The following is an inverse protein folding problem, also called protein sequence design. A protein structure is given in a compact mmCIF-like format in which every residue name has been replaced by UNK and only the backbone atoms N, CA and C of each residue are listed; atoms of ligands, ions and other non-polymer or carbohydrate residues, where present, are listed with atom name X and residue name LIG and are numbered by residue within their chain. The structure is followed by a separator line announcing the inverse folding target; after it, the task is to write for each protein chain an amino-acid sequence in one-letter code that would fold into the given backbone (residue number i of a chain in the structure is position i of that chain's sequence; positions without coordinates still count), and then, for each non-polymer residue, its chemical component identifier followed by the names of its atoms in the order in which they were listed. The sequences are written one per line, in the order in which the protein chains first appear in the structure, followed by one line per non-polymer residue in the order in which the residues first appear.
data_IF_430608069154
#
_entry.id   IF_430608069154
#
_cell.length_a   1.000
_cell.length_b   1.000
_cell.length_c   1.000
_cell.angle_alpha   90.00
_cell.angle_beta   90.00
_cell.angle_gamma   90.00
#
_symmetry.space_group_name_H-M   'P 1'
#
loop_
_entity.id
_entity.type
_entity.pdbx_description
1 polymer ?
#
# COMPACT_ATOMS: atom_id res chain seq x y z
N UNK A 1 9.02 -18.41 41.93
CA UNK A 1 7.83 -17.26 41.55
C UNK A 1 7.59 -17.30 40.48
N UNK A 2 6.30 -18.09 40.04
CA UNK A 2 5.90 -18.00 38.76
C UNK A 2 4.27 -17.98 38.86
N UNK A 3 4.20 -16.96 38.70
CA UNK A 3 2.65 -16.21 39.07
C UNK A 3 2.00 -17.02 38.17
N UNK A 4 0.54 -17.59 38.24
CA UNK A 4 0.13 -18.06 37.94
C UNK A 4 -1.31 -17.56 36.93
N UNK A 5 -1.21 -17.17 35.95
CA UNK A 5 -2.29 -15.97 35.15
C UNK A 5 -3.45 -16.83 34.93
N UNK A 6 -4.30 -16.49 35.96
CA UNK A 6 -5.70 -17.27 35.95
C UNK A 6 -7.06 -17.34 34.95
N UNK A 7 -6.36 -16.92 33.79
CA UNK A 7 -6.84 -16.90 32.59
C UNK A 7 -5.83 -17.27 31.70
N UNK A 8 -6.74 -17.45 30.38
CA UNK A 8 -5.28 -17.69 29.19
C UNK A 8 -5.51 -16.04 28.95
N UNK A 9 -3.65 -15.44 28.98
CA UNK A 9 -3.19 -14.08 28.84
C UNK A 9 -3.13 -15.05 27.56
N UNK A 10 -3.90 -14.22 26.23
CA UNK A 10 -3.53 -14.21 25.14
C UNK A 10 -2.58 -13.67 24.51
N UNK A 11 -1.24 -14.11 24.05
CA UNK A 11 -0.27 -13.22 23.43
C UNK A 11 -0.71 -11.63 23.14
N UNK A 12 -1.79 -11.75 22.76
CA UNK A 12 -1.92 -10.22 22.40
C UNK A 12 -2.13 -9.33 23.99
N UNK A 13 -2.35 -9.97 24.65
CA UNK A 13 -2.35 -9.21 26.07
C UNK A 13 -1.20 -8.28 26.63
N UNK A 14 0.20 -9.46 26.33
CA UNK A 14 1.66 -8.86 26.20
C UNK A 14 2.35 -7.80 25.34
N UNK A 15 1.59 -7.87 24.15
CA UNK A 15 2.62 -6.76 23.07
C UNK A 15 1.31 -5.82 22.69
N UNK A 16 1.37 -5.24 22.82
CA UNK A 16 0.56 -3.44 22.37
C UNK A 16 0.52 -3.09 21.10
N UNK A 17 1.04 -3.92 20.37
CA UNK A 17 0.97 -3.75 19.10
C UNK A 17 0.87 -5.24 17.80
N UNK A 18 0.15 -6.01 18.29
CA UNK A 18 -0.01 -7.28 17.50
C UNK A 18 -1.34 -7.25 16.78
N UNK A 19 -1.11 -7.71 15.77
CA UNK A 19 -2.37 -7.66 14.43
C UNK A 19 -2.44 -9.07 14.85
N UNK A 20 -3.83 -9.26 14.55
CA UNK A 20 -4.31 -11.14 14.56
C UNK A 20 -5.42 -11.49 14.07
N UNK A 21 -5.72 -12.57 13.53
CA UNK A 21 -7.02 -12.75 12.35
C UNK A 21 -7.65 -13.34 13.47
N UNK A 22 -8.99 -12.79 13.51
CA UNK A 22 -10.18 -13.81 14.14
C UNK A 22 -10.53 -14.40 13.18
N UNK A 23 -10.90 -15.99 13.39
CA UNK A 23 -11.27 -16.72 12.92
C UNK A 23 -12.94 -17.07 12.71
N UNK A 24 -13.74 -16.71 13.93
CA UNK A 24 -14.72 -16.63 13.88
C UNK A 24 -15.68 -15.52 13.07
N UNK A 25 -15.30 -14.07 12.56
CA UNK A 25 -15.56 -13.44 11.38
C UNK A 25 -14.44 -13.81 10.09
N UNK A 26 -13.33 -14.09 10.16
CA UNK A 26 -12.74 -13.90 9.08
C UNK A 26 -12.18 -12.21 8.87
N UNK A 27 -11.67 -11.77 10.21
CA UNK A 27 -11.01 -10.52 10.02
C UNK A 27 -9.92 -10.36 10.64
N UNK A 28 -8.88 -9.12 10.52
CA UNK A 28 -7.57 -8.63 11.11
C UNK A 28 -8.61 -7.56 12.31
N UNK A 29 -7.44 -7.78 13.48
CA UNK A 29 -7.72 -7.11 14.78
C UNK A 29 -6.97 -6.51 15.31
N UNK A 30 -6.53 -5.85 15.96
CA UNK A 30 -5.49 -4.75 16.79
C UNK A 30 -6.01 -4.43 18.16
N UNK A 31 -5.00 -4.77 19.06
CA UNK A 31 -5.34 -4.60 20.60
C UNK A 31 -4.57 -3.52 20.67
N UNK A 32 -5.65 -2.18 21.14
CA UNK A 32 -5.45 -0.69 21.65
C UNK A 32 -5.18 -0.89 23.06
N UNK A 33 -5.34 -1.64 23.66
CA UNK A 33 -5.14 -1.90 25.12
C UNK A 33 -6.69 -1.82 26.13
N UNK A 34 -7.42 -1.19 25.94
CA UNK A 34 -8.98 -0.72 25.83
C UNK A 34 -10.03 -2.03 25.07
N UNK A 35 -10.18 -1.78 23.84
CA UNK A 35 -11.13 -2.21 22.67
C UNK A 35 -10.21 -3.26 22.00
N UNK A 36 -10.50 -3.94 21.25
CA UNK A 36 -9.89 -4.98 19.65
C UNK A 36 -10.79 -4.07 19.26
N UNK A 37 -9.76 -3.42 18.18
CA UNK A 37 -10.23 -2.38 17.14
C UNK A 37 -9.92 -3.07 15.64
N UNK A 38 -11.04 -3.21 15.05
CA UNK A 38 -11.19 -3.61 13.56
C UNK A 38 -9.91 -3.17 12.67
N UNK A 39 -8.93 -4.44 12.18
CA UNK A 39 -8.48 -3.03 11.56
C UNK A 39 -8.72 -3.96 9.75
N UNK A 40 -9.44 -2.69 9.34
CA UNK A 40 -10.15 -2.75 8.25
C UNK A 40 -9.18 -3.17 6.93
N UNK A 41 -9.03 -3.94 6.69
CA UNK A 41 -7.96 -4.53 5.31
C UNK A 41 -9.35 -4.53 4.87
N UNK A 42 -9.43 -3.66 4.08
CA UNK A 42 -10.91 -2.66 2.94
C UNK A 42 -10.83 -4.57 2.14
N UNK A 43 -11.42 -4.52 1.38
CA UNK A 43 -12.06 -4.94 0.23
C UNK A 43 -11.08 -4.71 -1.25
N UNK A 44 -10.72 -3.47 -0.67
CA UNK A 44 -9.92 -2.69 -1.62
C UNK A 44 -8.41 -3.20 -1.36
N UNK A 45 -8.23 -3.94 -0.80
CA UNK A 45 -6.80 -4.91 -0.91
C UNK A 45 -7.08 -5.67 -1.95
N UNK A 46 -7.36 -5.48 -2.59
CA UNK A 46 -7.63 -6.29 -4.15
C UNK A 46 -6.54 -6.49 -4.44
N UNK A 47 -6.13 -7.95 -4.22
CA UNK A 47 -4.55 -8.52 -4.14
C UNK A 47 -3.97 -7.92 -5.70
N UNK A 48 -2.66 -7.39 -5.61
CA UNK A 48 -2.01 -6.46 -6.54
C UNK A 48 -2.21 -4.92 -6.67
N UNK A 49 -3.32 -4.11 -6.33
CA UNK A 49 -3.20 -3.03 -6.04
C UNK A 49 -2.83 -2.30 -4.97
N UNK A 50 -1.72 -1.98 -4.36
CA UNK A 50 -1.06 -1.37 -3.69
C UNK A 50 -0.62 -0.28 -3.70
N UNK A 51 -0.35 0.55 -2.90
CA UNK A 51 -0.11 1.94 -2.52
C UNK A 51 1.17 1.40 -1.37
N UNK A 52 2.16 1.51 -1.94
CA UNK A 52 3.22 1.55 -0.81
C UNK A 52 4.25 2.97 -0.57
N UNK A 53 4.68 3.11 0.58
CA UNK A 53 5.30 4.41 0.79
C UNK A 53 6.52 3.54 1.91
N UNK A 54 7.88 4.16 1.27
CA UNK A 54 9.13 3.53 2.42
C UNK A 54 9.34 5.24 3.38
N UNK A 55 9.35 4.82 4.25
CA UNK A 55 9.66 5.99 5.92
C UNK A 55 11.31 5.75 6.70
N UNK A 56 11.81 4.88 5.47
CA UNK A 56 13.36 4.90 6.09
C UNK A 56 13.78 6.37 5.77
N UNK A 57 14.36 7.36 6.47
CA UNK A 57 15.25 8.71 6.70
C UNK A 57 16.75 8.35 5.69
N UNK A 58 16.58 7.18 5.62
CA UNK A 58 18.43 6.65 5.01
C UNK A 58 18.41 6.02 4.01
N UNK A 59 17.06 5.79 3.10
CA UNK A 59 17.10 4.91 1.88
C UNK A 59 17.76 5.41 1.11
N UNK A 60 18.91 4.58 0.08
CA UNK A 60 19.56 4.94 -0.97
C UNK A 60 19.17 4.67 -1.90
N UNK A 61 18.16 3.68 -2.13
CA UNK A 61 18.05 3.14 -3.60
C UNK A 61 16.80 2.68 -3.67
N UNK A 62 15.94 2.39 -4.64
CA UNK A 62 14.66 2.15 -4.46
C UNK A 62 13.40 2.78 -4.49
N UNK A 63 12.27 2.49 -4.25
CA UNK A 63 11.04 3.44 -4.11
C UNK A 63 10.98 4.09 -2.78
N UNK A 64 10.66 5.30 -2.57
CA UNK A 64 10.25 6.18 -1.58
C UNK A 64 8.42 6.09 -1.79
N UNK A 65 7.47 6.39 -2.81
CA UNK A 65 6.08 5.95 -3.11
C UNK A 65 6.36 4.60 -4.48
N UNK A 66 5.34 4.36 -4.43
CA UNK A 66 4.62 3.49 -4.84
C UNK A 66 3.31 3.04 -5.19
N UNK A 67 2.94 3.01 -6.79
CA UNK A 67 1.40 2.36 -6.83
C UNK A 67 1.45 1.26 -7.86
N UNK A 68 0.76 0.38 -7.34
CA UNK A 68 1.37 -0.57 -8.32
C UNK A 68 -0.70 -0.79 -9.02
N UNK A 69 -1.12 -1.06 -9.76
CA UNK A 69 -2.09 -1.56 -10.30
C UNK A 69 -2.18 -3.12 -10.86
N UNK A 70 -3.03 -4.08 -10.28
CA UNK A 70 -2.54 -5.38 -10.67
C UNK A 70 -1.55 -5.74 -10.90
N UNK A 71 -0.75 -5.50 -9.78
CA UNK A 71 0.75 -5.88 -9.71
C UNK A 71 1.82 -5.19 -10.46
N UNK A 72 1.32 -4.49 -10.98
CA UNK A 72 2.25 -3.51 -12.45
C UNK A 72 2.71 -2.46 -11.54
N UNK A 73 3.91 -1.51 -11.01
CA UNK A 73 3.95 -0.49 -10.68
C UNK A 73 3.54 0.64 -11.83
N UNK A 74 2.59 1.44 -11.45
CA UNK A 74 2.33 2.82 -12.97
C UNK A 74 2.56 3.64 -12.54
N UNK A 75 2.87 4.17 -10.90
CA UNK A 75 3.80 4.92 -10.48
C UNK A 75 4.86 5.13 -9.79
N UNK A 76 6.07 5.50 -9.53
CA UNK A 76 6.60 6.16 -8.63
C UNK A 76 7.60 7.16 -7.83
N UNK A 77 8.19 6.91 -7.12
CA UNK A 77 9.05 8.36 -6.41
C UNK A 77 10.13 7.98 -6.02
N UNK A 78 11.40 7.52 -6.52
CA UNK A 78 12.49 6.91 -6.18
C UNK A 78 13.43 7.29 -4.97
N UNK A 79 14.10 6.78 -4.33
CA UNK A 79 15.12 7.32 -3.39
C UNK A 79 16.01 9.12 -3.83
N UNK A 80 16.05 9.34 -5.37
CA UNK A 80 16.52 10.84 -5.74
C UNK A 80 15.23 11.60 -6.00
N UNK A 81 14.26 11.08 -5.80
CA UNK A 81 13.22 12.14 -6.12
C UNK A 81 12.69 12.13 -7.26
N UNK A 82 13.38 11.21 -8.14
CA UNK A 82 12.79 10.95 -9.89
C UNK A 82 11.48 10.38 -9.55
N UNK A 83 10.41 11.08 -10.28
CA UNK A 83 9.12 10.38 -10.94
C UNK A 83 9.12 9.50 -11.98
N UNK A 84 8.76 8.48 -12.11
CA UNK A 84 8.79 7.49 -13.01
C UNK A 84 7.19 7.03 -13.23
N UNK A 85 6.94 7.02 -13.96
CA UNK A 85 5.71 6.86 -15.20
C UNK A 85 5.74 5.42 -15.48
N UNK A 86 4.76 4.49 -15.45
CA UNK A 86 5.22 3.25 -16.17
C UNK A 86 4.80 3.38 -17.47
N UNK A 87 5.80 2.34 -18.67
CA UNK A 87 5.68 2.71 -20.47
C UNK A 87 4.29 2.33 -20.89
N UNK A 88 3.90 3.22 -21.81
CA UNK A 88 2.44 2.36 -22.28
C UNK A 88 3.20 2.29 -23.76
N UNK A 89 2.45 1.50 -24.47
CA UNK A 89 2.70 1.49 -25.59
C UNK A 89 1.41 2.53 -26.61
N UNK A 90 0.46 2.56 -25.88
CA UNK A 90 -0.72 3.12 -26.37
C UNK A 90 -1.44 4.11 -25.33
N UNK A 91 -2.18 5.30 -25.53
CA UNK A 91 -3.09 6.16 -25.04
C UNK A 91 -3.47 4.91 -24.40
N UNK A 92 -4.27 5.56 -22.87
CA UNK A 92 -5.22 4.96 -22.17
C UNK A 92 -6.76 5.20 -22.67
N UNK A 93 -7.78 4.44 -22.49
CA UNK A 93 -9.05 4.15 -23.26
C UNK A 93 -9.66 5.10 -23.11
N UNK A 94 -9.33 6.04 -21.73
CA UNK A 94 -10.35 6.63 -20.88
C UNK A 94 -9.68 7.62 -20.85
N UNK A 95 -8.84 8.23 -21.76
CA UNK A 95 -7.84 9.59 -21.68
C UNK A 95 -9.07 11.06 -21.76
N UNK A 96 -9.05 11.49 -20.27
CA UNK A 96 -9.58 12.53 -20.21
C UNK A 96 -9.05 13.72 -19.36
N UNK A 97 -9.35 15.13 -19.87
CA UNK A 97 -8.45 15.94 -19.77
C UNK A 97 -7.26 15.95 -18.38
N UNK A 98 -6.43 16.34 -18.28
CA UNK A 98 -5.28 16.43 -17.00
C UNK A 98 -5.11 14.55 -17.31
N UNK A 99 -5.12 13.98 -17.81
CA UNK A 99 -4.17 12.74 -17.95
C UNK A 99 -2.94 12.64 -18.45
N UNK A 100 -2.01 11.96 -17.47
CA UNK A 100 -0.90 11.93 -17.92
C UNK A 100 -0.04 11.04 -17.97
N UNK A 101 0.25 10.61 -18.72
CA UNK A 101 1.46 9.13 -18.88
C UNK A 101 2.35 8.94 -19.87
N UNK A 102 3.16 8.08 -19.98
CA UNK A 102 4.80 7.84 -20.73
C UNK A 102 4.29 7.30 -21.86
N UNK A 103 4.60 7.87 -23.40
CA UNK A 103 4.40 7.26 -24.12
C UNK A 103 5.75 6.52 -24.91
N UNK A 104 6.07 4.89 -24.47
CA UNK A 104 7.34 3.97 -24.81
C UNK A 104 7.32 3.89 -26.81
N UNK A 105 6.21 4.28 -27.47
CA UNK A 105 6.09 3.88 -28.84
C UNK A 105 7.06 5.42 -29.44
N UNK A 106 6.99 6.68 -28.63
CA UNK A 106 7.38 7.65 -29.18
C UNK A 106 8.83 8.32 -28.12
N UNK A 107 8.91 7.71 -27.24
CA UNK A 107 9.22 8.08 -25.99
C UNK A 107 9.06 9.57 -25.55
N UNK A 108 7.79 9.77 -25.64
CA UNK A 108 7.31 11.04 -25.49
C UNK A 108 6.76 11.31 -23.80
N UNK A 109 6.44 12.45 -23.16
CA UNK A 109 5.48 12.89 -21.77
C UNK A 109 4.01 13.01 -22.44
N UNK A 110 3.34 12.45 -22.28
CA UNK A 110 1.73 12.97 -23.10
C UNK A 110 0.75 13.46 -21.45
N UNK A 111 0.43 14.67 -22.19
CA UNK A 111 -0.79 15.07 -21.57
C UNK A 111 -2.28 15.90 -21.71
N UNK A 112 -2.79 14.87 -21.59
CA UNK A 112 -4.73 15.52 -22.61
C UNK A 112 -4.46 16.47 -21.68
N UNK A 113 -5.50 17.67 -22.96
CA UNK A 113 -5.61 19.11 -22.50
C UNK A 113 -7.31 18.88 -23.08
N UNK A 114 -8.20 19.80 -22.73
CA UNK A 114 -9.39 19.78 -22.83
C UNK A 114 -9.36 20.30 -24.51
N UNK A 115 -10.42 20.07 -25.31
CA UNK A 115 -10.50 20.64 -27.13
C UNK A 115 -10.91 22.46 -26.57
#
# INVERSE_FOLDING_TARGET
MAGSLSTPNKIKDVYTKLVWFNTTDSKFYRDNGTVDVEVPVASDLVTNNILKHNTDATLSSGDIFQLLNNGTEVFSVDAQGAVHLYPRTSAPTDNAEGTIYYDSSNDTLQISIAE
#
